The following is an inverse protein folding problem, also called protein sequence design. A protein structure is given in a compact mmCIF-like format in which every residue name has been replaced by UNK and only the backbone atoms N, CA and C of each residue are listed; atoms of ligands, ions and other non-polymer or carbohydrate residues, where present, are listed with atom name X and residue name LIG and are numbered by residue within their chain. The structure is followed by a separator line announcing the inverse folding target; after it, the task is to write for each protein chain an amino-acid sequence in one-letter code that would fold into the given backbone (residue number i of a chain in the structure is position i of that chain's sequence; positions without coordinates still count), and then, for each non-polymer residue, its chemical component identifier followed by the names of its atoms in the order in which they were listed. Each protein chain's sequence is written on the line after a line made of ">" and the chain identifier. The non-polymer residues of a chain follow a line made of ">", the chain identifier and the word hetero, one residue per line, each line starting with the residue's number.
data_IF_204696232562
#
_entry.id   IF_204696232562
#
_cell.length_a   1.000
_cell.length_b   1.000
_cell.length_c   1.000
_cell.angle_alpha   90.00
_cell.angle_beta   90.00
_cell.angle_gamma   90.00
#
_symmetry.space_group_name_H-M   'P 1'
#
loop_
_entity.id
_entity.type
_entity.pdbx_description
1 polymer ?
#
# COMPACT_ATOMS: atom_id res chain seq x y z
N UNK A 1 15.73 -8.72 12.46
CA UNK A 1 15.13 -8.38 11.77
C UNK A 1 15.82 -8.29 9.72
N UNK A 2 14.92 -8.70 9.16
CA UNK A 2 15.29 -9.21 7.27
C UNK A 2 15.95 -7.44 7.12
N UNK A 3 16.73 -7.87 6.18
CA UNK A 3 16.64 -6.36 5.33
C UNK A 3 16.19 -6.10 4.10
N UNK A 4 15.42 -5.34 3.51
CA UNK A 4 14.73 -5.40 2.22
C UNK A 4 14.71 -6.28 1.51
N UNK A 5 15.91 -6.15 0.81
CA UNK A 5 16.24 -6.83 -0.14
C UNK A 5 16.16 -8.45 0.38
N UNK A 6 16.22 -8.38 1.36
CA UNK A 6 15.88 -10.26 1.68
C UNK A 6 14.52 -11.02 1.26
N UNK A 7 13.68 -9.47 1.81
CA UNK A 7 12.07 -9.29 2.02
C UNK A 7 11.60 -9.39 0.86
N UNK A 8 12.54 -8.81 -0.26
CA UNK A 8 11.81 -8.82 -1.77
C UNK A 8 12.29 -10.26 -2.14
N UNK A 9 13.37 -10.42 -2.03
CA UNK A 9 13.80 -11.78 -2.58
C UNK A 9 13.45 -12.87 -2.37
N UNK A 10 12.60 -12.99 -0.86
CA UNK A 10 11.46 -13.96 -0.18
C UNK A 10 10.38 -14.04 -1.07
N UNK A 11 9.48 -12.79 -1.01
CA UNK A 11 8.49 -12.40 -1.62
C UNK A 11 8.12 -13.16 -3.21
N UNK A 12 9.83 -13.02 -3.96
CA UNK A 12 9.53 -13.23 -5.27
C UNK A 12 9.75 -14.49 -5.13
N UNK A 13 10.46 -14.99 -4.18
CA UNK A 13 10.71 -16.77 -4.74
C UNK A 13 9.44 -17.31 -4.33
N UNK A 14 8.02 -17.08 -3.55
CA UNK A 14 7.14 -17.29 -3.15
C UNK A 14 6.07 -17.13 -4.99
N UNK A 15 6.72 -16.64 -6.13
CA UNK A 15 5.67 -15.59 -6.35
C UNK A 15 5.28 -14.44 -6.69
N UNK A 16 4.93 -13.74 -5.06
CA UNK A 16 4.76 -12.84 -4.81
C UNK A 16 5.31 -11.39 -5.29
N UNK A 17 4.29 -10.44 -4.63
CA UNK A 17 4.80 -9.16 -5.48
C UNK A 17 4.95 -8.24 -4.42
N UNK A 18 5.26 -7.55 -4.19
CA UNK A 18 6.25 -6.30 -4.03
C UNK A 18 5.58 -5.19 -3.58
N UNK A 19 4.42 -4.79 -2.64
CA UNK A 19 3.56 -3.35 -2.48
C UNK A 19 4.64 -2.75 -1.36
N UNK A 20 4.40 -1.46 -1.47
CA UNK A 20 5.23 -0.63 -0.44
C UNK A 20 3.79 -0.11 0.21
N UNK A 21 3.41 -0.39 1.62
CA UNK A 21 2.78 -0.29 1.97
C UNK A 21 2.36 1.04 2.60
N UNK A 22 1.77 2.08 2.95
CA UNK A 22 1.55 3.29 3.37
C UNK A 22 2.96 3.83 3.61
N UNK A 23 3.56 3.84 2.23
CA UNK A 23 5.37 4.61 2.73
C UNK A 23 5.28 6.10 3.56
N UNK A 24 5.12 7.05 3.29
CA UNK A 24 5.31 8.34 4.02
C UNK A 24 4.66 8.07 4.76
N UNK A 25 3.56 7.52 5.63
CA UNK A 25 3.13 7.64 6.67
C UNK A 25 3.68 8.12 8.10
N UNK A 26 3.90 9.14 8.61
CA UNK A 26 5.22 9.45 9.95
C UNK A 26 4.23 8.80 11.09
N UNK A 27 2.93 8.03 11.28
CA UNK A 27 2.28 7.50 12.28
C UNK A 27 2.56 6.17 12.46
N UNK A 28 2.80 5.41 11.40
CA UNK A 28 3.20 4.03 10.99
C UNK A 28 4.54 3.66 10.44
N UNK A 29 4.89 2.46 10.32
CA UNK A 29 6.21 2.01 9.54
C UNK A 29 6.24 1.96 8.47
N UNK A 30 6.54 2.79 7.56
CA UNK A 30 6.62 3.26 6.01
C UNK A 30 8.37 2.89 5.69
N UNK A 31 8.61 3.20 4.74
CA UNK A 31 9.51 3.17 3.53
C UNK A 31 10.43 4.21 3.32
N UNK A 32 9.33 5.43 3.61
CA UNK A 32 9.58 6.94 3.54
C UNK A 32 10.62 7.34 2.53
N UNK A 33 11.63 8.00 2.89
CA UNK A 33 12.30 8.46 1.58
C UNK A 33 13.37 7.48 1.36
N UNK A 34 12.88 5.73 1.82
CA UNK A 34 13.96 4.47 0.77
C UNK A 34 12.82 4.57 -0.15
N UNK A 35 11.96 4.63 -0.54
CA UNK A 35 10.76 4.70 -1.82
C UNK A 35 11.59 4.40 -2.93
N UNK A 36 12.09 5.64 -3.07
CA UNK A 36 12.63 6.07 -4.48
C UNK A 36 13.78 4.78 -4.86
N UNK A 37 14.38 4.89 -3.89
CA UNK A 37 15.73 3.54 -4.20
C UNK A 37 15.64 2.76 -4.52
N UNK A 38 14.45 2.19 -3.57
CA UNK A 38 13.64 0.82 -3.86
C UNK A 38 12.77 0.54 -5.05
N UNK A 39 12.57 1.59 -5.64
CA UNK A 39 11.99 2.14 -7.04
C UNK A 39 12.88 1.66 -8.09
N UNK A 40 13.74 2.60 -8.13
CA UNK A 40 14.80 2.66 -9.25
C UNK A 40 15.49 1.05 -8.96
N UNK A 41 15.83 0.29 -8.04
CA UNK A 41 16.47 -0.98 -7.92
C UNK A 41 15.26 -1.97 -8.19
N UNK A 42 14.23 -1.64 -9.11
CA UNK A 42 13.01 -2.51 -9.42
C UNK A 42 12.13 -3.88 -8.56
N UNK A 43 12.69 -3.34 -7.32
CA UNK A 43 12.07 -3.94 -6.02
C UNK A 43 10.74 -3.59 -5.65
N UNK A 44 9.77 -2.83 -6.43
CA UNK A 44 8.85 -2.24 -5.73
C UNK A 44 8.11 -2.53 -7.38
N UNK A 45 6.61 -3.42 -7.18
CA UNK A 45 5.99 -3.91 -7.97
C UNK A 45 4.76 -2.80 -8.01
N UNK A 46 4.46 -2.15 -6.61
CA UNK A 46 2.86 -1.30 -6.68
C UNK A 46 3.15 -0.43 -5.34
N UNK A 47 2.61 0.28 -5.56
CA UNK A 47 2.50 1.50 -3.84
C UNK A 47 1.35 1.80 -3.60
N UNK A 48 1.19 1.91 -2.25
CA UNK A 48 0.04 2.04 -1.74
C UNK A 48 -0.30 3.53 -2.11
N UNK A 49 -1.00 3.72 -2.84
CA UNK A 49 -1.15 5.47 -3.22
C UNK A 49 -2.09 5.87 -1.99
N UNK A 50 -2.97 5.63 -1.63
CA UNK A 50 -4.16 5.88 -0.63
C UNK A 50 -4.51 5.13 0.58
N UNK A 51 -3.83 4.88 1.25
CA UNK A 51 -4.02 4.51 3.10
C UNK A 51 -5.33 5.46 3.44
N UNK A 52 -6.21 4.79 4.19
CA UNK A 52 -7.90 5.17 5.05
C UNK A 52 -7.13 5.73 6.00
N UNK A 53 -6.23 4.78 7.15
CA UNK A 53 -5.77 5.63 8.23
C UNK A 53 -5.03 6.80 8.17
N UNK A 54 -4.28 7.28 7.44
CA UNK A 54 -3.76 8.53 6.91
C UNK A 54 -4.10 9.97 7.09
N UNK A 55 -4.14 10.49 8.24
CA UNK A 55 -4.96 11.60 8.33
C UNK A 55 -4.47 13.20 7.52
N UNK A 56 -2.83 13.28 7.32
CA UNK A 56 -2.73 14.41 6.50
C UNK A 56 -2.33 13.57 4.73
N UNK A 57 -3.70 14.09 4.35
CA UNK A 57 -3.50 13.53 2.43
C UNK A 57 -2.89 13.57 1.76
N UNK A 58 -2.12 14.76 2.01
CA UNK A 58 -0.53 15.13 1.82
C UNK A 58 0.11 13.77 1.61
N UNK A 59 0.53 12.96 2.67
CA UNK A 59 1.41 11.52 2.56
C UNK A 59 1.15 10.75 1.38
N UNK A 60 -0.57 10.32 1.07
CA UNK A 60 -1.33 10.07 -0.18
C UNK A 60 -0.68 10.45 -1.29
N UNK A 61 -0.98 11.38 -1.53
CA UNK A 61 -0.59 12.38 -2.80
C UNK A 61 1.00 12.61 -3.14
N UNK A 62 1.61 12.11 -1.83
CA UNK A 62 3.16 12.17 -2.05
C UNK A 62 3.18 10.55 -2.67
N UNK A 63 2.68 8.94 -1.84
CA UNK A 63 2.73 8.01 -2.77
C UNK A 63 2.20 7.81 -4.01
N UNK A 64 0.85 8.75 -4.15
CA UNK A 64 0.63 8.57 -5.73
C UNK A 64 1.98 9.59 -6.69
N UNK A 65 2.21 10.46 -6.02
CA UNK A 65 2.99 10.99 -7.42
C UNK A 65 4.63 10.36 -7.47
N UNK A 66 5.19 9.71 -6.30
CA UNK A 66 6.05 8.57 -6.85
C UNK A 66 5.92 7.38 -7.28
N UNK A 67 4.61 6.48 -7.36
CA UNK A 67 4.32 5.44 -8.03
C UNK A 67 4.16 6.23 -9.76
N UNK A 68 3.54 7.71 -9.42
CA UNK A 68 3.30 8.31 -11.60
C UNK A 68 4.93 7.83 -11.79
N UNK A 69 5.50 8.85 -11.16
CA UNK A 69 7.00 8.84 -11.40
C UNK A 69 7.55 7.79 -12.14
N UNK A 70 7.71 6.67 -11.08
CA UNK A 70 8.42 5.16 -11.62
C UNK A 70 7.35 4.37 -12.83
N UNK A 71 6.03 4.74 -13.00
CA UNK A 71 5.52 4.08 -13.90
C UNK A 71 4.42 2.75 -13.19
N UNK A 72 4.78 3.00 -11.83
CA UNK A 72 4.38 1.74 -11.41
C UNK A 72 2.92 1.85 -10.55
N UNK A 73 1.99 0.45 -10.52
CA UNK A 73 0.46 0.88 -10.71
C UNK A 73 0.55 1.16 -9.18
N UNK A 74 -0.86 1.89 -8.85
CA UNK A 74 -1.27 2.43 -7.42
C UNK A 74 -2.07 0.99 -6.76
N UNK A 75 -2.33 0.95 -5.26
CA UNK A 75 -2.97 0.08 -4.73
C UNK A 75 -3.68 1.13 -3.37
N UNK A 76 -4.92 0.77 -3.11
CA UNK A 76 -5.44 1.42 -1.85
C UNK A 76 -5.81 0.52 -1.01
N UNK A 77 -5.78 1.02 0.32
CA UNK A 77 -5.78 0.33 1.58
C UNK A 77 -6.70 0.59 2.92
N UNK A 78 -7.73 -0.05 3.28
CA UNK A 78 -8.62 0.68 4.43
C UNK A 78 -7.78 0.57 5.67
N UNK A 79 -6.28 -0.70 5.96
CA UNK A 79 -5.97 -0.89 6.74
C UNK A 79 -6.68 -0.94 8.43
N UNK A 80 -7.74 -1.45 8.22
CA UNK A 80 -8.58 -1.73 9.02
C UNK A 80 -8.29 -2.91 10.47
N UNK A 81 -8.30 -2.17 11.12
CA UNK A 81 -7.81 -2.68 12.51
C UNK A 81 -9.66 -2.75 13.54
N UNK A 82 -10.72 -2.41 12.85
CA UNK A 82 -11.74 -2.35 13.57
C UNK A 82 -13.16 -2.68 12.56
N UNK A 83 -14.10 -3.90 12.75
CA UNK A 83 -15.41 -4.27 11.53
C UNK A 83 -15.73 -2.85 11.18
N UNK A 84 -16.07 -1.43 11.94
CA UNK A 84 -15.85 -0.46 10.63
C UNK A 84 -15.14 0.45 9.87
N UNK A 85 -13.93 0.33 10.32
CA UNK A 85 -12.96 0.24 9.06
C UNK A 85 -12.96 -0.31 7.96
N UNK A 86 -13.76 -1.18 7.78
CA UNK A 86 -13.20 -2.52 7.00
C UNK A 86 -14.33 -1.76 5.82
N UNK A 87 -13.91 -2.04 4.47
CA UNK A 87 -13.85 -1.54 3.43
C UNK A 87 -14.23 0.23 3.17
N UNK A 88 -13.26 1.03 4.27
CA UNK A 88 -12.69 2.03 4.00
C UNK A 88 -12.02 2.77 2.98
N UNK A 89 -11.48 2.10 2.37
CA UNK A 89 -10.92 1.91 1.17
C UNK A 89 -10.74 0.55 0.46
N UNK A 90 -10.84 0.44 -0.70
CA UNK A 90 -11.27 -0.79 -1.55
C UNK A 90 -11.09 -0.21 -3.04
N UNK A 91 -10.25 -1.41 -4.19
CA UNK A 91 -10.49 -0.75 -5.16
C UNK A 91 -11.48 -2.45 -5.94
N UNK A 92 -12.42 -1.84 -7.01
CA UNK A 92 -12.69 -2.52 -7.88
C UNK A 92 -11.84 -2.84 -9.31
N UNK A 93 -11.51 -3.94 -10.09
CA UNK A 93 -10.59 -4.29 -10.96
C UNK A 93 -10.96 -5.96 -11.18
N UNK A 94 -10.61 -5.57 -12.95
CA UNK A 94 -10.96 -6.83 -13.55
C UNK A 94 -10.76 -8.11 -12.60
N UNK A 95 -11.36 -9.07 -12.88
CA UNK A 95 -10.86 -11.12 -12.28
C UNK A 95 -9.70 -11.01 -12.72
N UNK A 96 -8.53 -11.57 -12.48
CA UNK A 96 -7.31 -12.05 -12.80
C UNK A 96 -7.19 -13.62 -12.21
N UNK A 97 -5.98 -13.83 -12.60
CA UNK A 97 -5.29 -14.95 -12.20
C UNK A 97 -3.67 -14.66 -11.93
N UNK A 98 -3.68 -14.90 -11.14
CA UNK A 98 -1.63 -14.89 -10.54
C UNK A 98 -1.49 -13.73 -10.86
N UNK A 99 -0.10 -13.30 -10.12
CA UNK A 99 0.45 -12.07 -10.37
C UNK A 99 0.81 -10.97 -11.41
N UNK A 100 0.95 -11.77 -12.45
CA UNK A 100 0.92 -10.62 -14.01
C UNK A 100 -0.38 -10.26 -14.08
N UNK A 101 -1.12 -10.66 -13.71
CA UNK A 101 -2.47 -10.21 -14.71
C UNK A 101 -3.22 -9.56 -13.34
N UNK A 102 -2.45 -9.74 -12.52
CA UNK A 102 -3.32 -8.97 -11.05
C UNK A 102 -2.36 -7.48 -11.70
N UNK A 103 -1.57 -7.27 -11.82
CA UNK A 103 -0.67 -5.84 -11.85
C UNK A 103 -1.08 -5.18 -12.89
N UNK A 104 -1.52 -6.13 -14.07
CA UNK A 104 -2.64 -5.46 -15.30
C UNK A 104 -3.93 -5.08 -15.09
N UNK A 105 -4.73 -5.78 -14.24
CA UNK A 105 -5.85 -5.62 -13.83
C UNK A 105 -5.83 -4.23 -12.92
N UNK A 106 -5.00 -4.59 -12.05
CA UNK A 106 -4.61 -2.99 -11.18
C UNK A 106 -4.51 -1.69 -11.79
N UNK A 107 -3.89 -1.61 -13.06
CA UNK A 107 -4.09 -0.79 -13.80
C UNK A 107 -5.02 0.19 -14.24
N UNK A 108 -6.50 -1.25 -14.37
CA UNK A 108 -7.67 -0.83 -14.52
C UNK A 108 -8.19 -0.21 -13.40
N UNK A 109 -7.68 -0.32 -12.27
CA UNK A 109 -8.80 -0.25 -11.27
C UNK A 109 -9.02 1.00 -11.27
N UNK A 110 -10.75 1.03 -10.52
CA UNK A 110 -11.28 2.08 -9.89
C UNK A 110 -11.08 2.01 -8.48
N UNK A 111 -10.45 2.73 -7.91
CA UNK A 111 -10.34 3.51 -6.25
C UNK A 111 -11.20 4.02 -5.96
N UNK A 112 -11.50 3.41 -4.53
CA UNK A 112 -12.46 3.98 -3.99
C UNK A 112 -11.63 4.43 -2.45
N UNK A 113 -12.06 5.07 -1.71
CA UNK A 113 -11.47 5.76 -0.07
C UNK A 113 -12.29 7.00 0.24
N UNK A 114 -12.37 6.78 1.74
CA UNK A 114 -12.61 7.94 2.84
C UNK A 114 -11.54 7.50 3.75
N UNK A 115 -10.98 8.78 4.44
CA UNK A 115 -10.27 8.56 5.57
C UNK A 115 -11.21 8.12 6.96
N UNK A 116 -10.48 7.41 7.23
CA UNK A 116 -11.08 6.64 8.73
C UNK A 116 -10.20 6.66 9.75
N UNK A 117 -10.44 6.96 10.96
CA UNK A 117 -9.40 6.93 12.30
C UNK A 117 -8.96 5.37 12.49
N UNK A 118 -7.56 5.03 13.13
CA UNK A 118 -7.54 3.98 13.54
C UNK A 118 -8.82 3.74 14.66
N UNK A 119 -8.98 2.66 14.54
CA UNK A 119 -9.42 2.27 16.36
C UNK A 119 -8.79 2.44 17.21
N UNK A 120 -9.75 3.11 18.60
CA UNK A 120 -9.84 3.19 19.69
C UNK A 120 -8.57 1.65 19.56
N UNK A 121 -7.79 2.30 20.36
CA UNK A 121 -7.01 1.07 21.31
C UNK A 121 -8.02 0.60 22.35
N UNK A 122 -8.94 -0.67 22.48
CA UNK A 122 -9.20 -0.93 23.79
C UNK A 122 -8.56 -0.52 24.97
N UNK A 123 -9.32 0.97 25.47
CA UNK A 123 -8.91 1.20 26.55
C UNK A 123 -8.93 0.04 27.55
N UNK A 124 -8.23 -0.60 28.74
CA UNK A 124 -8.08 -1.23 29.40
C UNK A 124 -9.73 -1.04 30.24
N UNK A 125 -10.45 -2.62 30.56
CA UNK A 125 -11.58 -2.32 31.19
C UNK A 125 -11.22 -1.93 32.46
N UNK A 126 -12.20 -1.35 33.07
CA UNK A 126 -12.80 -0.85 34.36
C UNK A 126 -11.39 -1.77 35.27
#
# INVERSE_FOLDING_TARGET
>A
MLRAREVVERIRAQGGLVCAPHPYDPLRSGVGAGLDAMCEAGWIDAVEVFNAKIPDQEHNRTALRTARAYGLPGTVGSDAHDPAGVGAAYLEMPAFDGPVSFLDALREAECYGEYRPHALRYAPGP
#
